data_IF_103469124807
#
_entry.id   IF_103469124807
#
_cell.length_a   1.000
_cell.length_b   1.000
_cell.length_c   1.000
_cell.angle_alpha   90.00
_cell.angle_beta   90.00
_cell.angle_gamma   90.00
#
_symmetry.space_group_name_H-M   'P 1'
#
loop_
_entity.id
_entity.type
_entity.pdbx_description
1 polymer ?
#
# COMPACT_ATOMS: atom_id res chain seq x y z
N UNK A 1 -44.40 -40.75 19.71
CA UNK A 1 -43.58 -41.45 18.69
C UNK A 1 -43.28 -39.90 18.30
N UNK A 2 -41.87 -39.45 18.89
CA UNK A 2 -41.76 -37.74 18.73
C UNK A 2 -40.21 -37.40 18.35
N UNK A 3 -40.17 -37.79 17.12
CA UNK A 3 -38.88 -37.41 16.27
C UNK A 3 -38.37 -35.99 15.71
N UNK A 4 -37.27 -35.61 16.01
CA UNK A 4 -36.78 -34.84 15.45
C UNK A 4 -36.89 -33.55 14.84
N UNK A 5 -37.18 -31.87 15.69
CA UNK A 5 -37.09 -31.07 14.80
C UNK A 5 -36.20 -30.08 15.72
N UNK A 6 -35.51 -31.11 16.17
CA UNK A 6 -33.99 -30.52 16.74
C UNK A 6 -32.85 -30.60 15.68
N UNK A 7 -32.73 -31.19 14.33
CA UNK A 7 -31.67 -31.76 13.85
C UNK A 7 -31.59 -30.85 12.67
N UNK A 8 -32.72 -30.41 11.65
CA UNK A 8 -32.71 -29.72 10.62
C UNK A 8 -32.00 -28.15 11.00
N UNK A 9 -32.37 -27.93 12.16
CA UNK A 9 -31.83 -26.58 12.18
C UNK A 9 -30.00 -25.91 13.32
N UNK A 10 -29.76 -27.45 13.19
CA UNK A 10 -28.76 -27.49 13.72
C UNK A 10 -27.02 -27.83 12.09
N UNK A 11 -27.63 -28.37 10.99
CA UNK A 11 -27.48 -28.98 10.05
C UNK A 11 -26.75 -27.78 9.48
N UNK A 12 -27.98 -26.93 9.07
CA UNK A 12 -27.97 -25.58 8.31
C UNK A 12 -26.05 -24.81 9.30
N UNK A 13 -26.63 -24.47 10.30
CA UNK A 13 -25.79 -24.06 11.14
C UNK A 13 -24.22 -24.52 10.59
N UNK A 14 -24.08 -25.59 10.89
CA UNK A 14 -22.59 -26.76 10.57
C UNK A 14 -22.00 -26.15 9.40
N UNK A 15 -22.89 -26.09 7.86
CA UNK A 15 -22.40 -25.93 7.05
C UNK A 15 -22.22 -24.54 6.88
N UNK A 16 -22.93 -23.58 7.00
CA UNK A 16 -22.42 -22.00 7.38
C UNK A 16 -20.91 -21.95 8.38
N UNK A 17 -21.19 -22.19 8.88
CA UNK A 17 -19.70 -22.70 9.95
C UNK A 17 -18.57 -23.15 9.51
N UNK A 18 -18.63 -24.31 8.12
CA UNK A 18 -17.85 -24.85 7.57
C UNK A 18 -16.97 -24.10 6.31
N UNK A 19 -18.32 -22.93 6.07
CA UNK A 19 -17.87 -22.05 4.76
C UNK A 19 -16.83 -20.49 5.30
N UNK A 20 -17.86 -20.16 6.49
CA UNK A 20 -16.56 -19.14 7.54
C UNK A 20 -15.63 -19.01 6.94
N UNK A 21 -14.56 -19.87 7.17
CA UNK A 21 -13.29 -19.75 7.25
C UNK A 21 -12.45 -19.22 5.58
N UNK A 22 -13.60 -19.83 4.71
CA UNK A 22 -13.23 -19.64 3.14
C UNK A 22 -13.09 -18.20 2.74
N UNK A 23 -14.67 -17.91 3.59
CA UNK A 23 -15.05 -16.87 3.31
C UNK A 23 -14.23 -15.43 4.01
N UNK A 24 -13.70 -15.86 4.99
CA UNK A 24 -12.49 -14.99 5.59
C UNK A 24 -11.19 -14.73 5.02
N UNK A 25 -10.95 -16.14 4.74
CA UNK A 25 -10.06 -16.06 3.91
C UNK A 25 -9.79 -15.24 2.51
N UNK A 26 -11.03 -15.53 1.59
CA UNK A 26 -11.23 -14.94 0.46
C UNK A 26 -11.10 -13.27 0.83
N UNK A 27 -11.47 -13.04 2.03
CA UNK A 27 -12.17 -11.18 1.66
C UNK A 27 -10.67 -10.83 2.30
N UNK A 28 -9.86 -11.38 3.08
CA UNK A 28 -8.50 -11.17 3.79
C UNK A 28 -7.82 -11.06 2.35
N UNK A 29 -7.77 -11.81 1.59
CA UNK A 29 -7.10 -12.09 0.27
C UNK A 29 -7.33 -10.57 -0.76
N UNK A 30 -8.67 -10.45 -0.76
CA UNK A 30 -9.16 -9.10 -1.61
C UNK A 30 -9.31 -7.64 -0.73
N UNK A 31 -8.79 -7.83 0.67
CA UNK A 31 -8.54 -7.06 1.15
C UNK A 31 -6.58 -6.44 1.55
N UNK A 32 -6.06 -7.49 1.09
CA UNK A 32 -4.56 -7.45 0.71
C UNK A 32 -4.46 -6.96 -0.88
N UNK A 33 -5.46 -6.93 -1.72
CA UNK A 33 -5.53 -6.77 -3.39
C UNK A 33 -5.23 -4.90 -2.88
N UNK A 34 -6.60 -4.64 -2.38
CA UNK A 34 -6.96 -3.07 -2.00
C UNK A 34 -5.50 -2.42 -1.18
N UNK A 35 -5.18 -3.27 -0.50
CA UNK A 35 -3.93 -2.71 0.07
C UNK A 35 -2.82 -2.18 -0.64
N UNK A 36 -2.44 -3.15 -1.58
CA UNK A 36 -1.41 -3.01 -2.91
C UNK A 36 -1.67 -1.92 -3.84
N UNK A 37 -3.10 -2.27 -4.50
CA UNK A 37 -3.22 -0.95 -5.09
C UNK A 37 -3.15 0.43 -4.20
N UNK A 38 -3.68 0.68 -3.18
CA UNK A 38 -3.74 1.36 -2.32
C UNK A 38 -2.06 2.32 -2.56
N UNK A 39 -1.18 1.84 -2.18
CA UNK A 39 -0.02 1.66 -1.70
C UNK A 39 0.71 1.77 -3.37
N UNK A 40 0.54 1.26 -4.60
CA UNK A 40 1.21 2.04 -5.58
C UNK A 40 0.24 3.51 -6.33
N UNK A 41 -1.07 3.80 -5.61
CA UNK A 41 -1.07 5.45 -5.61
C UNK A 41 -0.44 6.01 -5.09
N UNK A 42 -0.32 5.82 -3.74
CA UNK A 42 0.77 6.83 -2.57
C UNK A 42 1.85 6.96 -2.98
N UNK A 43 2.70 5.58 -3.07
CA UNK A 43 4.06 5.61 -3.88
C UNK A 43 4.44 6.52 -5.13
N UNK A 44 3.49 6.93 -6.54
CA UNK A 44 3.07 7.12 -7.36
C UNK A 44 2.72 9.04 -6.93
N UNK A 45 2.04 9.49 -5.83
CA UNK A 45 1.98 10.57 -5.31
C UNK A 45 3.12 11.39 -4.80
N UNK A 46 3.77 10.29 -3.96
CA UNK A 46 4.86 10.60 -3.22
C UNK A 46 6.12 10.72 -3.99
N UNK A 47 6.57 10.59 -4.87
CA UNK A 47 6.97 10.46 -6.07
C UNK A 47 6.46 11.40 -7.11
N UNK A 48 5.97 12.00 -7.49
CA UNK A 48 5.66 13.58 -8.19
C UNK A 48 5.28 14.59 -7.30
N UNK A 49 5.80 14.48 -6.18
CA UNK A 49 5.70 15.42 -4.55
C UNK A 49 7.09 15.64 -5.00
N UNK A 50 7.77 14.72 -5.06
CA UNK A 50 9.32 14.80 -4.56
C UNK A 50 10.07 15.27 -5.99
N UNK A 51 9.70 15.16 -6.85
CA UNK A 51 10.19 15.46 -8.70
C UNK A 51 9.83 16.75 -8.19
N UNK A 52 9.05 17.29 -7.90
CA UNK A 52 8.51 18.96 -8.18
C UNK A 52 9.22 19.57 -7.06
N UNK A 53 9.38 19.31 -6.02
CA UNK A 53 10.18 19.37 -5.00
C UNK A 53 11.54 19.67 -5.38
N UNK A 54 11.90 18.56 -5.61
CA UNK A 54 13.51 19.02 -6.02
C UNK A 54 13.62 19.62 -7.89
N UNK A 55 12.58 19.83 -8.67
CA UNK A 55 13.08 20.69 -9.67
C UNK A 55 12.82 22.25 -9.50
N UNK A 56 12.82 22.60 -7.82
CA UNK A 56 12.59 24.16 -7.65
C UNK A 56 14.21 23.99 -7.08
N UNK A 57 14.67 23.22 -6.45
CA UNK A 57 15.70 22.59 -5.90
C UNK A 57 15.20 22.96 -3.95
N UNK A 58 14.12 22.66 -3.77
CA UNK A 58 13.96 22.21 -2.47
C UNK A 58 14.12 20.46 -2.35
N UNK A 59 13.44 19.98 -0.67
CA UNK A 59 14.49 18.38 -0.31
C UNK A 59 13.07 18.05 -0.53
N UNK A 60 13.68 17.28 -1.04
CA UNK A 60 12.60 16.17 -2.44
C UNK A 60 12.15 14.82 -1.44
N UNK A 61 13.54 14.82 -0.15
CA UNK A 61 12.93 13.52 1.18
C UNK A 61 11.90 14.59 1.88
N UNK A 62 11.67 15.16 2.36
CA UNK A 62 10.97 16.07 2.80
C UNK A 62 9.55 15.65 2.04
N UNK A 63 10.02 16.38 1.00
CA UNK A 63 8.94 16.55 0.13
C UNK A 63 7.69 15.00 -0.29
N UNK A 64 8.45 14.33 -0.67
CA UNK A 64 8.23 12.42 -0.81
C UNK A 64 7.34 11.63 0.81
N UNK A 65 7.58 12.54 1.88
CA UNK A 65 7.72 11.52 3.35
C UNK A 65 6.27 12.05 3.64
N UNK A 66 6.08 13.86 3.31
CA UNK A 66 5.08 14.78 3.87
C UNK A 66 4.11 14.11 3.85
N UNK A 67 3.33 13.25 3.08
CA UNK A 67 1.92 12.55 3.56
C UNK A 67 1.71 10.99 3.60
N UNK A 68 2.56 10.91 3.78
CA UNK A 68 3.19 9.14 4.28
C UNK A 68 2.70 8.98 6.22
N UNK A 69 1.57 8.85 6.27
CA UNK A 69 1.58 8.79 7.88
C UNK A 69 1.61 6.92 8.49
N UNK A 70 1.81 6.26 9.64
CA UNK A 70 1.62 5.22 10.20
C UNK A 70 2.75 4.36 9.78
N UNK A 71 1.67 3.05 8.46
CA UNK A 71 2.01 2.06 8.37
C UNK A 71 3.36 2.09 6.99
N UNK A 72 3.05 3.22 6.09
CA UNK A 72 3.77 3.23 5.10
C UNK A 72 5.01 4.48 5.30
N UNK A 73 4.78 5.17 6.20
CA UNK A 73 6.18 6.05 7.24
C UNK A 73 7.40 5.19 7.31
N UNK A 74 6.85 4.14 8.42
CA UNK A 74 7.83 3.27 8.79
C UNK A 74 8.87 2.11 7.68
N UNK A 75 8.35 2.37 6.34
CA UNK A 75 9.07 1.83 5.51
C UNK A 75 9.79 2.71 4.50
N UNK A 76 9.25 4.21 4.42
CA UNK A 76 9.58 4.36 3.29
C UNK A 76 11.12 5.06 2.98
N UNK A 77 11.21 5.06 1.81
CA UNK A 77 12.60 5.41 1.46
C UNK A 77 12.62 6.37 -0.15
N UNK A 78 12.93 7.38 0.13
CA UNK A 78 12.58 8.71 -1.16
C UNK A 78 14.63 8.68 -2.11
N UNK A 79 14.05 8.56 -3.00
CA UNK A 79 15.54 9.10 -3.38
C UNK A 79 15.39 10.11 -4.72
N UNK A 80 16.55 10.95 -4.97
CA UNK A 80 16.00 11.81 -6.01
C UNK A 80 17.34 11.93 -7.10
N UNK A 81 17.14 12.05 -8.15
CA UNK A 81 18.63 11.82 -8.96
C UNK A 81 18.13 12.88 -10.35
N UNK A 82 19.07 13.61 -10.60
CA UNK A 82 19.44 15.16 -11.23
C UNK A 82 20.17 14.81 -12.43
N UNK A 83 19.28 14.47 -13.69
CA UNK A 83 19.71 13.91 -14.85
C UNK A 83 19.12 14.73 -16.23
N UNK A 84 20.49 15.40 -17.15
CA UNK A 84 20.16 15.41 -18.32
C UNK A 84 19.09 17.18 -17.91
N UNK A 85 19.01 18.04 -17.04
CA UNK A 85 17.95 19.31 -16.81
C UNK A 85 16.25 18.46 -16.12
N UNK A 86 16.63 16.93 -15.84
CA UNK A 86 15.39 16.58 -15.33
C UNK A 86 15.91 15.74 -14.08
N UNK A 87 15.02 16.15 -12.75
CA UNK A 87 14.77 15.50 -11.60
C UNK A 87 14.06 14.59 -11.73
N UNK A 88 14.36 13.34 -11.80
CA UNK A 88 13.81 12.10 -11.55
C UNK A 88 13.76 11.89 -10.17
N UNK A 89 12.57 11.67 -9.27
CA UNK A 89 12.11 10.97 -7.82
C UNK A 89 11.86 9.52 -7.85
N UNK A 90 12.43 8.60 -7.19
CA UNK A 90 11.76 7.45 -6.73
C UNK A 90 11.31 6.97 -5.35
N UNK A 91 10.39 6.70 -5.00
CA UNK A 91 9.99 6.41 -3.85
C UNK A 91 9.61 5.03 -3.42
N UNK A 92 10.12 4.32 -2.62
CA UNK A 92 9.57 2.62 -2.22
C UNK A 92 8.67 2.93 -1.00
N UNK A 93 7.81 2.19 -0.91
CA UNK A 93 6.91 2.36 0.44
C UNK A 93 6.79 0.67 0.05
N UNK A 94 6.50 -0.04 1.63
CA UNK A 94 6.36 -1.32 2.00
C UNK A 94 4.84 -1.53 1.78
N UNK A 95 3.76 -2.58 1.81
CA UNK A 95 2.76 -3.01 1.97
C UNK A 95 2.54 -3.11 2.95
N UNK A 96 1.49 -2.84 3.83
CA UNK A 96 1.35 -3.22 4.84
C UNK A 96 0.55 -4.21 5.24
N UNK A 97 0.90 -5.08 5.91
CA UNK A 97 -0.36 -7.13 6.20
C UNK A 97 -1.17 -6.58 6.93
N UNK A 98 -1.96 -6.96 6.92
CA UNK A 98 -3.81 -7.05 7.80
C UNK A 98 -3.30 -8.03 9.33
N UNK A 99 -3.08 -9.40 9.23
CA UNK A 99 -2.24 -9.89 10.20
C UNK A 99 -0.79 -10.10 10.56
N UNK A 100 0.06 -9.31 11.30
CA UNK A 100 0.97 -9.17 11.28
C UNK A 100 1.64 -10.59 12.16
N UNK A 101 1.93 -11.18 11.46
CA UNK A 101 2.35 -12.54 12.77
C UNK A 101 1.99 -14.45 11.84
N UNK A 102 0.75 -13.96 10.92
CA UNK A 102 0.24 -15.61 10.57
C UNK A 102 1.20 -14.96 9.05
N UNK A 103 1.11 -14.37 8.17
CA UNK A 103 1.95 -14.51 7.05
C UNK A 103 2.75 -13.14 6.90
N UNK A 104 4.47 -12.92 6.64
CA UNK A 104 5.16 -12.08 6.09
C UNK A 104 5.20 -11.97 4.88
N UNK A 105 4.44 -10.79 4.28
CA UNK A 105 4.50 -10.24 2.74
C UNK A 105 5.52 -9.28 2.54
N UNK A 106 6.90 -9.68 2.01
CA UNK A 106 7.88 -8.57 2.32
C UNK A 106 7.79 -7.94 0.77
N UNK A 107 6.54 -7.57 0.16
CA UNK A 107 6.45 -6.75 -1.07
C UNK A 107 6.67 -5.14 -0.89
N UNK A 108 7.66 -4.44 -1.27
CA UNK A 108 8.03 -3.54 -1.28
C UNK A 108 7.16 -2.79 -2.87
N UNK A 109 6.17 -1.51 -3.00
CA UNK A 109 6.01 -0.83 -4.35
C UNK A 109 6.70 0.21 -4.11
N UNK A 110 7.72 0.80 -5.57
CA UNK A 110 8.17 1.58 -5.96
C UNK A 110 7.49 2.58 -6.54
N UNK A 111 7.34 3.45 -6.83
CA UNK A 111 6.78 5.05 -7.22
C UNK A 111 8.07 5.18 -7.99
N UNK A 112 7.81 6.04 -8.93
CA UNK A 112 8.99 6.99 -10.10
C UNK A 112 7.77 8.01 -10.82
N UNK A 113 8.66 8.92 -10.77
CA UNK A 113 8.26 10.45 -11.15
C UNK A 113 9.11 11.14 -11.77
N UNK A 114 9.00 12.51 -12.58
CA UNK A 114 9.98 13.19 -13.18
C UNK A 114 9.22 14.33 -13.44
N UNK A 115 10.66 15.29 -13.43
CA UNK A 115 10.09 16.80 -13.33
C UNK A 115 11.41 17.65 -13.84
N UNK A 116 10.63 18.82 -14.83
CA UNK A 116 12.58 19.55 -15.99
C UNK A 116 12.72 20.55 -14.45
N UNK A 117 14.21 20.27 -14.35
CA UNK A 117 15.55 21.69 -13.15
C UNK A 117 14.60 22.65 -13.76
N UNK A 118 14.08 23.62 -12.92
CA UNK A 118 14.00 24.49 -12.96
C UNK A 118 14.79 25.60 -12.21
N UNK A 119 15.57 25.49 -11.38
CA UNK A 119 15.97 26.24 -10.03
C UNK A 119 17.56 26.66 -10.84
N UNK A 120 17.42 27.37 -11.71
CA UNK A 120 18.30 28.72 -12.39
C UNK A 120 17.29 29.64 -12.75
N UNK A 121 17.07 30.76 -11.29
CA UNK A 121 15.95 31.92 -11.48
C UNK A 121 16.10 32.65 -10.42
N UNK A 122 17.28 32.81 -9.72
CA UNK A 122 17.46 33.56 -8.36
C UNK A 122 19.20 34.18 -8.30
#
# INVERSE_FOLDING_TARGET
MRRGERDDRGQVAIEFVGMLPLILLTLVLLWQCVLIGYTFTLAGNAADEAARAGAVGDDCGEAAERHLDGAWAAGASAGCERDGGLVRATVKLRVPVLFPGAISFPFDVTGEAGAVWEGEGR
#
